data_IF_372412067916
#
_entry.id   IF_372412067916
#
_cell.length_a   1.000
_cell.length_b   1.000
_cell.length_c   1.000
_cell.angle_alpha   90.00
_cell.angle_beta   90.00
_cell.angle_gamma   90.00
#
_symmetry.space_group_name_H-M   'P 1'
#
loop_
_entity.id
_entity.type
_entity.pdbx_description
1 polymer ?
#
# COMPACT_ATOMS: atom_id res chain seq x y z
N UNK A 1 4.46 -21.29 11.90
CA UNK A 1 4.76 -20.49 10.67
C UNK A 1 5.55 -18.76 11.57
N UNK A 2 5.02 -18.44 12.41
CA UNK A 2 5.70 -16.92 12.86
C UNK A 2 6.70 -17.21 13.39
N UNK A 3 7.68 -18.36 14.27
CA UNK A 3 8.47 -18.87 14.36
C UNK A 3 9.77 -18.87 13.21
N UNK A 4 9.30 -19.22 12.37
CA UNK A 4 10.67 -19.52 10.77
C UNK A 4 10.60 -18.09 10.03
N UNK A 5 9.88 -17.40 10.11
CA UNK A 5 9.65 -15.53 9.33
C UNK A 5 10.06 -14.89 10.14
N UNK A 6 10.79 -15.41 11.63
CA UNK A 6 11.62 -14.27 12.66
C UNK A 6 13.06 -14.31 12.54
N UNK A 7 13.38 -15.34 11.37
CA UNK A 7 14.28 -15.25 11.31
C UNK A 7 14.68 -14.66 9.84
N UNK A 8 16.12 -14.53 9.40
CA UNK A 8 16.04 -13.69 7.95
C UNK A 8 17.12 -15.09 7.15
N UNK A 9 16.66 -15.79 6.84
CA UNK A 9 17.39 -16.77 6.10
C UNK A 9 16.62 -16.78 4.37
N UNK A 10 17.57 -16.82 3.73
CA UNK A 10 17.61 -16.94 2.27
C UNK A 10 16.18 -17.63 1.73
N UNK A 11 15.51 -19.07 2.01
CA UNK A 11 14.91 -20.10 2.04
C UNK A 11 13.32 -19.20 2.63
N UNK A 12 13.05 -18.27 3.24
CA UNK A 12 12.08 -17.73 3.72
C UNK A 12 11.26 -17.00 2.62
N UNK A 13 12.34 -16.45 1.67
CA UNK A 13 11.68 -15.83 0.21
C UNK A 13 10.92 -17.07 -0.39
N UNK A 14 11.63 -18.14 -0.79
CA UNK A 14 11.05 -19.53 -1.23
C UNK A 14 9.46 -19.89 -0.14
N UNK A 15 9.35 -19.75 0.90
CA UNK A 15 8.77 -20.49 1.94
C UNK A 15 7.20 -19.26 1.67
N UNK A 16 7.61 -18.18 1.68
CA UNK A 16 6.95 -17.17 1.54
C UNK A 16 6.28 -16.97 0.24
N UNK A 17 6.39 -17.20 -0.80
CA UNK A 17 6.60 -17.69 -1.84
C UNK A 17 4.83 -18.59 -2.27
N UNK A 18 5.54 -19.94 -1.35
CA UNK A 18 4.48 -20.87 -1.72
C UNK A 18 3.19 -21.02 0.00
N UNK A 19 3.66 -19.99 0.75
CA UNK A 19 2.66 -18.98 1.90
C UNK A 19 1.60 -18.45 0.73
N UNK A 20 1.94 -17.15 0.20
CA UNK A 20 1.25 -16.77 -0.36
C UNK A 20 0.69 -17.16 -1.81
N UNK A 21 0.92 -18.17 -2.59
CA UNK A 21 0.35 -19.26 -3.40
C UNK A 21 -1.06 -19.85 -2.85
N UNK A 22 -0.37 -20.57 -1.58
CA UNK A 22 -1.64 -21.46 -0.96
C UNK A 22 -2.76 -20.06 -0.33
N UNK A 23 -2.33 -19.41 -0.13
CA UNK A 23 -3.68 -18.08 0.51
C UNK A 23 -4.41 -17.70 -0.94
N UNK A 24 -3.72 -17.70 -2.11
CA UNK A 24 -4.44 -16.95 -3.32
C UNK A 24 -4.38 -17.72 -4.41
N UNK A 25 -4.47 -18.89 -4.30
CA UNK A 25 -4.46 -19.77 -5.42
C UNK A 25 -5.65 -20.23 -6.09
N UNK A 26 -7.35 -20.05 -5.32
CA UNK A 26 -8.77 -20.00 -5.73
C UNK A 26 -8.66 -18.98 -6.94
N UNK A 27 -7.70 -17.79 -6.78
CA UNK A 27 -7.94 -16.44 -7.83
C UNK A 27 -7.11 -17.16 -9.14
N UNK A 28 -6.41 -18.23 -8.85
CA UNK A 28 -5.75 -18.96 -10.60
C UNK A 28 -7.13 -20.02 -10.94
N UNK A 29 -7.88 -20.13 -10.17
CA UNK A 29 -9.03 -21.43 -10.09
C UNK A 29 -9.90 -20.41 -10.68
N UNK A 30 -10.25 -19.72 -10.33
CA UNK A 30 -11.06 -18.47 -10.81
C UNK A 30 -10.80 -17.48 -11.18
N UNK A 31 -10.53 -16.97 -12.24
CA UNK A 31 -9.45 -15.59 -12.53
C UNK A 31 -10.53 -15.04 -13.20
N UNK A 32 -10.39 -13.43 -12.28
CA UNK A 32 -11.27 -12.56 -12.96
C UNK A 32 -10.12 -11.49 -13.42
N UNK A 33 -10.96 -10.23 -14.82
CA UNK A 33 -10.54 -9.64 -15.71
C UNK A 33 -9.75 -8.61 -14.44
N UNK A 34 -8.93 -7.67 -14.90
CA UNK A 34 -9.15 -6.20 -14.54
C UNK A 34 -10.02 -5.45 -13.85
N UNK A 35 -9.78 -5.04 -12.76
CA UNK A 35 -11.15 -4.35 -12.14
C UNK A 35 -11.04 -2.72 -12.37
N UNK A 36 -12.13 -2.36 -13.00
CA UNK A 36 -12.69 -0.78 -13.39
C UNK A 36 -13.25 0.04 -12.35
N UNK A 37 -13.21 0.96 -11.71
CA UNK A 37 -14.21 1.50 -11.13
C UNK A 37 -14.14 3.39 -11.24
N UNK A 38 -15.32 3.69 -11.19
CA UNK A 38 -15.56 5.30 -11.64
C UNK A 38 -14.42 6.03 -10.86
N UNK A 39 -13.97 5.99 -10.42
CA UNK A 39 -12.63 6.81 -9.31
C UNK A 39 -11.28 6.50 -10.15
N UNK A 40 -11.34 5.60 -11.14
CA UNK A 40 -10.00 5.45 -11.67
C UNK A 40 -9.55 6.54 -12.28
N UNK A 41 -8.84 7.34 -12.46
CA UNK A 41 -8.39 8.04 -13.31
C UNK A 41 -7.21 8.08 -14.46
N UNK A 42 -6.85 9.15 -15.48
CA UNK A 42 -6.81 9.12 -16.70
C UNK A 42 -5.87 7.89 -16.82
N UNK A 43 -4.76 7.71 -16.34
CA UNK A 43 -3.55 6.49 -16.49
C UNK A 43 -4.09 5.28 -16.49
N UNK A 44 -4.78 5.01 -15.44
CA UNK A 44 -5.19 3.81 -15.22
C UNK A 44 -5.80 2.87 -16.76
N UNK A 45 -7.11 4.24 -16.50
CA UNK A 45 -8.20 4.07 -17.89
C UNK A 45 -7.43 3.66 -19.37
N UNK A 46 -6.33 4.87 -19.54
CA UNK A 46 -5.37 4.38 -20.64
C UNK A 46 -5.23 2.94 -20.99
N UNK A 47 -4.33 2.50 -19.64
CA UNK A 47 -3.55 1.70 -19.80
C UNK A 47 -4.48 0.18 -19.78
N UNK A 48 -5.45 0.16 -19.19
CA UNK A 48 -6.70 -0.68 -19.59
C UNK A 48 -7.24 -1.11 -21.17
N UNK A 49 -7.37 0.76 -21.62
CA UNK A 49 -8.10 0.72 -22.78
C UNK A 49 -6.95 0.34 -23.89
N UNK A 50 -5.54 0.16 -23.43
CA UNK A 50 -4.29 -0.37 -24.25
C UNK A 50 -4.62 -2.03 -24.19
N UNK A 51 -4.89 -2.38 -22.79
CA UNK A 51 -4.71 -3.79 -22.75
C UNK A 51 -6.28 -4.82 -23.08
N UNK A 52 -7.00 -3.93 -23.20
CA UNK A 52 -8.90 -5.02 -23.82
C UNK A 52 -8.29 -5.33 -25.23
N UNK A 53 -8.03 -4.22 -26.28
CA UNK A 53 -7.46 -5.07 -27.52
C UNK A 53 -6.82 -6.65 -27.61
N UNK A 54 -6.24 -6.42 -26.41
CA UNK A 54 -4.96 -7.31 -26.28
C UNK A 54 -5.56 -8.97 -26.23
N UNK A 55 -7.09 -9.17 -26.10
CA UNK A 55 -7.58 -10.07 -25.38
C UNK A 55 -6.55 -11.19 -24.55
N UNK A 56 -6.00 -10.52 -23.75
CA UNK A 56 -5.10 -10.99 -22.99
C UNK A 56 -6.04 -12.45 -22.02
N UNK A 57 -5.38 -12.83 -21.27
CA UNK A 57 -6.43 -14.16 -20.56
C UNK A 57 -6.62 -14.00 -18.94
N UNK A 58 -7.43 -13.69 -18.65
CA UNK A 58 -8.12 -13.54 -17.37
C UNK A 58 -6.66 -14.31 -16.50
N UNK A 59 -6.15 -15.00 -16.26
CA UNK A 59 -5.14 -16.11 -15.44
C UNK A 59 -3.76 -14.85 -15.50
N UNK A 60 -3.47 -14.25 -17.05
CA UNK A 60 -2.55 -13.18 -16.71
C UNK A 60 -2.57 -12.30 -15.83
N UNK A 61 -3.47 -11.43 -15.51
CA UNK A 61 -4.72 -10.36 -14.96
C UNK A 61 -3.93 -10.94 -13.48
N UNK A 62 -4.47 -12.37 -13.25
CA UNK A 62 -4.23 -12.59 -11.80
C UNK A 62 -2.83 -12.73 -11.61
N UNK A 63 -1.93 -13.48 -12.47
CA UNK A 63 -0.77 -13.36 -12.28
C UNK A 63 0.23 -12.41 -12.62
N UNK A 64 -0.42 -10.80 -13.00
CA UNK A 64 0.46 -10.21 -12.62
C UNK A 64 0.38 -9.58 -10.77
N UNK A 65 -1.06 -9.46 -10.98
CA UNK A 65 -1.94 -9.32 -9.56
C UNK A 65 -1.09 -9.73 -8.20
N UNK A 66 -0.49 -11.09 -8.73
CA UNK A 66 0.00 -11.92 -7.57
C UNK A 66 1.38 -11.66 -7.15
N UNK A 67 1.97 -11.50 -8.44
CA UNK A 67 3.48 -11.08 -8.66
C UNK A 67 4.06 -9.55 -8.32
N UNK A 68 2.73 -8.55 -8.35
CA UNK A 68 2.54 -7.45 -7.48
C UNK A 68 2.54 -7.66 -6.17
N UNK A 69 1.46 -7.98 -5.71
CA UNK A 69 1.18 -8.10 -4.22
C UNK A 69 2.07 -8.80 -3.24
N UNK A 70 3.17 -10.13 -4.31
CA UNK A 70 4.33 -10.67 -3.66
C UNK A 70 5.71 -9.80 -3.74
N UNK A 71 5.67 -8.96 -4.65
CA UNK A 71 6.68 -7.94 -4.77
C UNK A 71 6.97 -6.68 -3.93
N UNK A 72 5.70 -6.03 -3.78
CA UNK A 72 4.74 -5.63 -2.40
C UNK A 72 5.65 -6.00 -1.26
N UNK A 73 5.11 -6.96 -0.56
CA UNK A 73 5.80 -7.60 0.88
C UNK A 73 7.09 -8.33 0.49
N UNK A 74 7.86 -8.01 -0.63
CA UNK A 74 9.31 -8.32 -0.51
C UNK A 74 10.06 -6.94 -0.32
N UNK A 75 9.80 -6.00 -0.98
CA UNK A 75 9.95 -4.09 -1.05
C UNK A 75 9.63 -4.05 0.25
N UNK A 76 8.68 -3.97 0.83
CA UNK A 76 8.41 -3.51 2.40
C UNK A 76 8.88 -4.00 3.29
N UNK A 77 9.20 -5.76 3.01
CA UNK A 77 10.05 -5.93 4.10
C UNK A 77 11.67 -5.40 4.13
N UNK A 78 12.32 -5.37 3.19
CA UNK A 78 13.22 -5.02 2.68
C UNK A 78 13.25 -3.57 3.41
N UNK A 79 12.56 -2.52 3.09
CA UNK A 79 12.39 -1.62 3.10
C UNK A 79 12.39 -1.11 5.18
N UNK A 80 11.39 -2.37 5.65
CA UNK A 80 11.30 -1.92 7.39
C UNK A 80 12.89 -2.78 7.85
N UNK A 81 13.98 -3.59 7.13
CA UNK A 81 14.56 -4.09 7.45
C UNK A 81 15.86 -3.07 7.50
N UNK A 82 15.81 -2.24 6.45
CA UNK A 82 16.37 -1.51 5.79
C UNK A 82 16.62 -0.15 6.55
N UNK A 83 15.50 0.40 7.32
CA UNK A 83 15.10 1.21 8.30
C UNK A 83 14.72 1.14 9.60
N UNK A 84 15.44 0.04 9.71
CA UNK A 84 15.72 -1.22 11.43
C UNK A 84 13.98 -0.63 11.98
N UNK A 85 13.22 -0.47 11.29
CA UNK A 85 11.63 -0.71 12.42
C UNK A 85 11.48 -1.60 13.08
N UNK A 86 12.06 -2.32 13.22
CA UNK A 86 11.93 -4.00 13.67
C UNK A 86 13.72 -4.04 14.55
N UNK A 87 13.54 -4.49 15.58
CA UNK A 87 14.80 -4.70 16.44
C UNK A 87 15.96 -5.53 15.82
N UNK A 88 15.39 -6.39 15.06
CA UNK A 88 15.95 -7.66 14.28
C UNK A 88 15.96 -7.59 12.56
N UNK A 89 16.32 -7.91 11.66
CA UNK A 89 15.95 -8.22 10.43
C UNK A 89 14.90 -9.46 10.60
N UNK A 90 14.45 -9.60 10.18
CA UNK A 90 13.17 -10.91 9.56
C UNK A 90 12.67 -10.94 8.64
N UNK A 91 11.42 -11.51 8.14
CA UNK A 91 10.16 -11.96 7.19
C UNK A 91 8.60 -11.66 7.95
N UNK A 92 8.85 -10.98 8.64
CA UNK A 92 7.47 -10.43 9.34
C UNK A 92 6.62 -9.87 8.51
N UNK A 93 6.59 -8.57 8.33
CA UNK A 93 6.22 -7.32 7.30
C UNK A 93 5.83 -8.27 5.96
N UNK A 94 6.53 -9.06 5.79
CA UNK A 94 6.43 -9.69 4.61
C UNK A 94 5.16 -10.88 4.27
N UNK A 95 5.38 -11.88 5.59
CA UNK A 95 4.21 -12.26 6.10
C UNK A 95 2.56 -12.05 6.13
N UNK A 96 3.35 -10.64 7.19
CA UNK A 96 1.68 -9.96 7.24
C UNK A 96 1.27 -9.07 6.14
N UNK A 97 1.73 -8.68 4.99
CA UNK A 97 1.78 -7.96 4.18
C UNK A 97 0.90 -9.13 2.99
N UNK A 98 0.91 -10.10 2.85
CA UNK A 98 0.33 -11.20 2.12
C UNK A 98 -0.62 -12.04 3.08
N UNK A 99 -0.88 -11.93 4.19
CA UNK A 99 -1.82 -12.52 5.09
C UNK A 99 -2.90 -11.15 5.14
N UNK A 100 -2.84 -10.18 5.28
CA UNK A 100 -3.73 -8.93 5.64
C UNK A 100 -4.08 -8.66 3.92
N UNK A 101 -3.38 -8.65 2.92
CA UNK A 101 -4.28 -8.41 1.59
C UNK A 101 -4.72 -9.86 1.05
N UNK A 102 -5.11 -10.79 2.11
CA UNK A 102 -5.75 -11.99 1.74
C UNK A 102 -7.40 -11.64 2.35
N UNK A 103 -7.43 -10.76 3.19
CA UNK A 103 -8.20 -10.61 4.22
C UNK A 103 -9.78 -10.17 2.92
N UNK A 104 -9.64 -9.45 2.33
CA UNK A 104 -10.61 -8.81 1.13
C UNK A 104 -10.07 -9.76 -0.39
N UNK A 105 -10.89 -9.95 -0.92
CA UNK A 105 -10.84 -10.58 -2.55
C UNK A 105 -10.58 -9.83 -3.10
N UNK A 106 -11.30 -8.27 -3.30
CA UNK A 106 -11.17 -7.55 -3.81
C UNK A 106 -9.15 -6.69 -3.95
N UNK A 107 -8.72 -7.18 -3.36
CA UNK A 107 -7.29 -6.37 -2.73
C UNK A 107 -6.33 -7.60 -3.82
N UNK A 108 -6.98 -8.27 -4.32
CA UNK A 108 -6.42 -9.64 -5.37
C UNK A 108 -6.17 -9.21 -6.86
N UNK A 109 -7.44 -7.92 -6.75
CA UNK A 109 -7.71 -8.10 -8.78
C UNK A 109 -6.38 -6.67 -8.89
N UNK A 110 -6.62 -6.94 -10.69
CA UNK A 110 -5.82 -5.82 -11.08
C UNK A 110 -6.68 -4.61 -10.84
N UNK A 111 -6.11 -3.83 -10.52
CA UNK A 111 -6.88 -2.39 -10.13
C UNK A 111 -5.88 -1.16 -9.66
N UNK A 112 -6.60 -0.10 -10.12
CA UNK A 112 -5.73 0.99 -9.77
C UNK A 112 -5.13 1.22 -8.42
N UNK A 113 -5.83 1.15 -7.46
CA UNK A 113 -5.43 0.94 -5.53
C UNK A 113 -4.04 0.37 -5.44
N UNK A 114 -4.02 -1.09 -6.21
CA UNK A 114 -3.22 -1.93 -6.61
C UNK A 114 -1.51 -1.14 -6.74
N UNK A 115 -1.54 -0.58 -8.06
CA UNK A 115 -0.55 -0.12 -8.83
C UNK A 115 -0.02 1.38 -7.95
N UNK A 116 -0.77 2.02 -7.60
CA UNK A 116 -0.71 3.13 -6.42
C UNK A 116 -0.13 2.76 -5.74
N UNK A 117 -1.06 1.81 -4.54
CA UNK A 117 -0.11 1.44 -3.31
C UNK A 117 1.36 0.78 -3.92
N UNK A 118 1.55 -0.42 -4.68
CA UNK A 118 3.22 -0.26 -5.58
C UNK A 118 4.38 0.80 -5.35
N UNK A 119 3.61 1.94 -5.64
CA UNK A 119 4.39 3.21 -5.99
C UNK A 119 4.77 3.93 -4.87
N UNK A 120 3.44 3.87 -3.77
CA UNK A 120 3.53 4.34 -2.44
C UNK A 120 4.38 3.72 -1.50
N UNK A 121 4.52 2.30 -1.48
CA UNK A 121 5.76 1.83 -0.57
C UNK A 121 6.99 2.52 -1.14
N UNK A 122 7.28 2.40 -2.85
CA UNK A 122 8.87 3.53 -2.98
C UNK A 122 8.91 4.50 -2.84
N UNK A 123 7.25 5.22 -2.73
CA UNK A 123 7.33 6.99 -1.80
C UNK A 123 7.61 7.09 -0.73
N UNK A 124 6.99 5.72 0.42
CA UNK A 124 7.86 6.04 1.55
C UNK A 124 8.74 5.73 1.90
N UNK A 125 10.04 4.95 1.51
CA UNK A 125 11.19 4.35 1.24
C UNK A 125 11.83 6.01 0.95
N UNK A 126 11.90 5.80 -0.16
CA UNK A 126 12.26 7.31 -0.60
C UNK A 126 12.08 8.46 0.58
N UNK A 127 11.28 8.38 1.33
CA UNK A 127 11.27 9.35 2.08
C UNK A 127 11.54 9.20 3.66
N UNK A 128 11.90 8.11 3.84
CA UNK A 128 12.21 7.93 5.31
C UNK A 128 13.72 7.93 4.69
N UNK A 129 14.72 7.65 3.60
CA UNK A 129 15.90 8.09 3.42
C UNK A 129 16.74 9.54 3.27
N UNK A 130 15.17 10.57 2.75
CA UNK A 130 15.67 11.87 2.70
C UNK A 130 16.81 12.21 4.26
N UNK A 131 16.44 12.38 4.87
CA UNK A 131 17.47 12.78 6.29
C UNK A 131 18.76 12.21 5.71
N UNK A 132 19.06 11.02 5.38
CA UNK A 132 20.61 10.88 4.98
C UNK A 132 21.27 11.73 3.67
N UNK A 133 20.49 11.97 2.61
CA UNK A 133 20.52 12.52 1.03
C UNK A 133 21.53 14.00 1.49
N UNK A 134 23.03 13.91 1.25
CA UNK A 134 23.62 15.34 1.04
C UNK A 134 23.00 16.39 -0.08
N UNK A 135 22.25 16.12 -1.13
CA UNK A 135 21.91 16.91 -2.48
C UNK A 135 20.49 16.30 -2.40
N UNK A 136 19.09 16.73 -1.71
CA UNK A 136 18.20 16.33 -1.56
C UNK A 136 16.96 16.64 -2.88
N UNK A 137 17.41 17.71 -3.69
CA UNK A 137 16.67 18.14 -4.77
C UNK A 137 16.32 17.01 -5.57
N UNK A 138 17.17 16.54 -6.42
CA UNK A 138 16.73 15.33 -7.18
C UNK A 138 15.68 14.43 -6.55
N UNK A 139 15.78 14.03 -5.64
CA UNK A 139 15.07 12.67 -4.62
C UNK A 139 13.88 13.39 -4.47
N UNK A 140 13.79 14.74 -4.05
CA UNK A 140 12.33 15.03 -3.66
C UNK A 140 11.74 15.96 -4.83
N UNK A 141 12.25 16.01 -5.79
CA UNK A 141 11.42 16.52 -7.39
C UNK A 141 11.15 15.00 -8.02
N UNK A 142 11.82 14.02 -7.56
CA UNK A 142 11.55 12.37 -8.29
C UNK A 142 10.01 11.98 -7.67
N UNK A 143 9.88 12.07 -6.01
CA UNK A 143 9.26 11.49 -5.26
C UNK A 143 7.64 12.51 -5.19
N UNK A 144 8.52 14.13 -6.01
CA UNK A 144 6.63 14.74 -6.32
C UNK A 144 6.13 14.11 -7.64
N UNK A 145 7.24 13.76 -8.89
CA UNK A 145 6.70 13.25 -9.80
C UNK A 145 6.15 12.16 -9.46
N UNK A 146 6.28 11.06 -8.62
CA UNK A 146 5.84 9.48 -8.53
C UNK A 146 4.43 9.75 -7.73
N UNK A 147 4.29 10.75 -6.59
CA UNK A 147 2.93 11.22 -6.50
C UNK A 147 1.74 11.45 -7.01
N UNK A 148 2.71 12.61 -8.02
CA UNK A 148 1.89 12.53 -9.66
C UNK A 148 1.74 11.70 -10.30
N UNK A 149 2.21 10.96 -10.36
CA UNK A 149 1.60 9.54 -11.19
C UNK A 149 0.36 8.96 -10.90
N UNK A 150 0.65 8.94 -9.42
CA UNK A 150 0.39 7.94 -8.20
C UNK A 150 -1.41 8.43 -8.42
N UNK A 151 -1.39 10.19 -8.90
CA UNK A 151 -2.65 10.97 -8.64
C UNK A 151 -3.11 10.75 -10.09
N UNK A 152 -2.36 10.37 -11.02
CA UNK A 152 -3.04 9.96 -12.44
C UNK A 152 -3.38 8.37 -12.30
N UNK A 153 -3.18 7.91 -11.92
CA UNK A 153 -3.52 6.18 -11.70
C UNK A 153 -5.11 6.31 -10.99
N UNK A 154 -5.15 6.67 -9.75
CA UNK A 154 -6.04 6.72 -9.09
C UNK A 154 -6.58 8.00 -8.38
N UNK A 155 -7.79 8.87 -8.66
CA UNK A 155 -8.11 10.13 -8.52
C UNK A 155 -8.04 10.41 -6.78
N UNK A 156 -9.01 9.32 -5.97
CA UNK A 156 -8.74 10.06 -4.45
C UNK A 156 -7.08 9.94 -4.09
N UNK A 157 -6.43 9.40 -4.83
CA UNK A 157 -4.85 9.39 -4.06
C UNK A 157 -4.48 10.67 -4.12
N UNK A 158 -5.27 11.97 -5.07
CA UNK A 158 -4.65 13.52 -4.71
C UNK A 158 -4.18 13.32 -3.27
N UNK A 159 -5.51 13.33 -2.05
CA UNK A 159 -4.83 13.33 -0.82
C UNK A 159 -3.17 12.63 -0.40
N UNK A 160 -2.73 12.09 -1.09
CA UNK A 160 -1.04 11.72 -0.49
C UNK A 160 -0.56 12.65 -1.03
N UNK A 161 -1.06 13.73 -2.11
CA UNK A 161 0.26 14.91 -2.42
C UNK A 161 0.50 15.67 -0.51
N UNK A 162 -0.89 16.03 -0.10
CA UNK A 162 -0.71 16.37 1.36
C UNK A 162 0.27 15.43 2.01
N UNK A 163 0.28 13.88 1.56
CA UNK A 163 0.91 13.03 2.73
C UNK A 163 2.60 13.43 2.46
N UNK A 164 3.00 13.52 1.14
CA UNK A 164 4.35 13.95 0.44
C UNK A 164 4.83 15.15 1.10
N UNK A 165 3.90 16.46 1.29
CA UNK A 165 4.80 17.77 2.01
C UNK A 165 4.62 17.34 3.16
N UNK A 166 3.61 17.13 4.00
CA UNK A 166 3.68 16.53 5.76
C UNK A 166 5.21 16.12 6.44
N UNK A 167 5.14 15.17 5.03
CA UNK A 167 6.97 14.10 5.19
C UNK A 167 7.92 14.64 5.05
N UNK A 168 8.00 15.74 3.99
CA UNK A 168 8.92 16.77 3.96
C UNK A 168 9.26 17.60 5.65
N UNK A 169 8.09 17.93 5.63
CA UNK A 169 7.81 18.90 6.74
C UNK A 169 8.80 18.03 7.89
N UNK A 170 8.30 16.48 8.14
CA UNK A 170 9.16 15.93 9.72
C UNK A 170 10.18 15.03 9.47
N UNK A 171 10.61 15.11 7.94
CA UNK A 171 11.46 13.97 7.58
C UNK A 171 12.99 15.04 7.45
N UNK A 172 12.25 16.18 7.07
CA UNK A 172 13.62 17.63 7.17
C UNK A 172 13.06 19.09 7.55
N UNK A 173 14.77 19.94 7.92
CA UNK A 173 14.20 21.47 8.07
C UNK A 173 13.54 22.16 7.15
N UNK A 174 12.72 23.13 7.29
CA UNK A 174 11.72 23.64 6.41
C UNK A 174 12.90 24.42 5.21
N UNK A 175 12.56 24.57 4.21
CA UNK A 175 13.32 25.11 3.12
C UNK A 175 12.88 25.89 1.84
N UNK A 176 11.98 26.64 1.69
CA UNK A 176 10.79 26.80 0.17
C UNK A 176 11.91 26.69 -0.92
N UNK A 177 12.90 26.38 -0.74
CA UNK A 177 13.40 25.61 -2.68
C UNK A 177 13.21 24.51 -2.68
N UNK A 178 13.43 23.47 -0.94
CA UNK A 178 12.90 22.37 -1.34
C UNK A 178 11.06 22.03 -1.76
N UNK A 179 10.78 22.68 -1.03
CA UNK A 179 9.11 22.57 -1.29
C UNK A 179 8.85 23.10 -2.55
N UNK A 180 9.38 23.77 -3.36
CA UNK A 180 9.07 24.33 -4.57
C UNK A 180 9.31 23.51 -5.67
N UNK A 181 10.64 22.78 -5.51
CA UNK A 181 11.01 21.31 -6.40
C UNK A 181 9.94 20.56 -6.01
N UNK A 182 9.54 19.77 -4.85
CA UNK A 182 8.52 18.93 -4.47
C UNK A 182 7.36 19.38 -5.14
N UNK A 183 6.29 20.46 -5.86
CA UNK A 183 5.33 20.74 -6.11
C UNK A 183 5.69 20.75 -7.61
N UNK A 184 6.92 21.30 -8.40
CA UNK A 184 7.05 20.90 -9.63
C UNK A 184 7.04 19.82 -9.96
N UNK A 185 7.64 18.86 -9.08
CA UNK A 185 7.78 17.35 -9.13
C UNK A 185 6.24 16.57 -9.50
N UNK A 186 5.69 17.17 -8.79
CA UNK A 186 4.13 16.65 -8.55
C UNK A 186 3.18 17.16 -9.53
N UNK A 187 3.36 18.47 -10.14
CA UNK A 187 2.84 19.17 -11.17
C UNK A 187 3.55 18.82 -12.73
N UNK A 188 4.69 18.40 -12.78
CA UNK A 188 5.29 17.72 -13.91
C UNK A 188 4.50 16.58 -15.19
N UNK A 189 4.00 15.70 -14.07
CA UNK A 189 3.26 14.38 -14.90
C UNK A 189 2.02 14.85 -15.76
N UNK A 190 1.19 16.46 -14.46
CA UNK A 190 -0.04 17.26 -15.16
C UNK A 190 0.20 17.98 -16.39
N UNK A 191 1.82 18.24 -16.66
CA UNK A 191 2.09 18.98 -17.66
C UNK A 191 1.95 18.48 -19.04
N UNK A 192 2.73 17.03 -18.41
CA UNK A 192 3.09 16.28 -19.86
C UNK A 192 1.38 15.76 -20.33
N UNK A 193 0.60 14.92 -19.23
CA UNK A 193 -0.73 14.89 -19.42
C UNK A 193 -1.76 16.07 -20.46
N UNK A 194 -1.67 16.91 -20.01
CA UNK A 194 -2.10 18.21 -20.66
C UNK A 194 -1.63 18.47 -22.19
N UNK A 195 -0.37 18.77 -22.14
CA UNK A 195 0.09 18.44 -23.80
C UNK A 195 -0.18 17.25 -24.39
N UNK A 196 0.07 15.98 -24.06
CA UNK A 196 -0.85 14.80 -24.81
C UNK A 196 -2.17 15.23 -25.75
N UNK A 197 -2.90 15.63 -24.19
CA UNK A 197 -4.42 15.73 -24.41
C UNK A 197 -4.83 16.89 -26.28
N UNK A 198 -3.66 18.07 -25.33
CA UNK A 198 -4.01 19.50 -26.39
C UNK A 198 -2.72 19.04 -27.59
N UNK A 199 -1.93 17.97 -28.24
CA UNK A 199 -1.43 17.39 -29.26
C UNK A 199 -2.53 16.46 -30.01
N UNK A 200 -3.17 15.95 -28.81
CA UNK A 200 -4.11 14.82 -29.48
C UNK A 200 -5.66 15.40 -29.97
N UNK A 201 -5.76 16.22 -29.75
CA UNK A 201 -6.79 17.32 -30.33
C UNK A 201 -8.33 16.68 -29.43
N UNK A 202 -7.72 16.11 -28.03
CA UNK A 202 -8.70 15.21 -27.05
C UNK A 202 -8.93 16.41 -25.97
N UNK A 203 -8.26 17.49 -26.05
CA UNK A 203 -8.66 18.20 -24.68
C UNK A 203 -10.18 18.44 -24.17
N UNK A 204 -10.02 18.21 -22.56
CA UNK A 204 -11.24 17.94 -21.40
C UNK A 204 -10.67 17.90 -20.02
N UNK A 205 -10.65 19.48 -19.33
CA UNK A 205 -10.52 19.73 -18.48
C UNK A 205 -11.37 18.79 -17.51
N UNK A 206 -12.28 17.72 -17.55
CA UNK A 206 -12.97 16.62 -16.88
C UNK A 206 -12.03 15.81 -16.64
N UNK A 207 -10.61 15.43 -17.85
CA UNK A 207 -9.67 14.49 -17.40
C UNK A 207 -8.34 14.47 -16.80
N UNK A 208 -8.55 15.97 -16.32
CA UNK A 208 -7.43 16.77 -15.57
C UNK A 208 -7.46 17.38 -14.13
N UNK A 209 -9.13 17.34 -13.70
CA UNK A 209 -9.63 17.82 -12.39
C UNK A 209 -9.74 16.78 -11.87
N UNK A 210 -9.23 16.76 -10.31
CA UNK A 210 -9.58 15.97 -9.70
C UNK A 210 -10.80 15.94 -8.74
N UNK A 211 -11.56 15.47 -9.05
CA UNK A 211 -13.20 15.45 -8.50
C UNK A 211 -12.88 14.86 -6.63
N UNK A 212 -13.05 15.68 -5.79
CA UNK A 212 -13.26 15.17 -4.87
C UNK A 212 -14.48 15.15 -4.35
N UNK A 213 -15.47 14.24 -3.97
CA UNK A 213 -16.55 13.97 -3.57
C UNK A 213 -16.57 13.37 -1.95
N UNK A 214 -16.92 13.96 -0.95
CA UNK A 214 -17.19 13.06 0.31
C UNK A 214 -18.38 12.75 0.58
N UNK A 215 -18.72 11.56 0.95
CA UNK A 215 -19.37 10.30 0.98
C UNK A 215 -19.08 9.39 2.34
N UNK A 216 -20.19 9.10 2.75
CA UNK A 216 -20.02 8.50 4.05
C UNK A 216 -19.25 6.81 3.33
N UNK A 217 -18.30 6.41 3.67
CA UNK A 217 -17.49 5.06 3.65
C UNK A 217 -18.65 3.89 3.68
N UNK A 218 -17.82 3.17 2.73
CA UNK A 218 -18.82 1.82 2.60
C UNK A 218 -19.50 0.78 4.24
N UNK A 219 -20.55 1.18 4.63
CA UNK A 219 -21.02 0.43 5.62
C UNK A 219 -20.73 -1.21 5.55
N UNK A 220 -20.31 -2.25 6.33
CA UNK A 220 -19.83 -3.55 5.95
C UNK A 220 -21.22 -4.40 5.77
N UNK A 221 -21.11 -4.42 4.08
CA UNK A 221 -22.06 -5.17 3.71
C UNK A 221 -22.79 -6.87 4.18
N UNK A 222 -21.54 -6.98 4.64
CA UNK A 222 -22.02 -8.77 5.36
C UNK A 222 -21.37 -9.00 6.56
N UNK A 223 -21.64 -10.12 7.33
CA UNK A 223 -20.49 -10.51 8.37
C UNK A 223 -19.09 -10.62 8.64
N UNK A 224 -19.10 -11.59 6.95
CA UNK A 224 -17.71 -11.49 6.78
C UNK A 224 -16.72 -10.26 6.18
N UNK A 225 -17.41 -9.39 5.79
CA UNK A 225 -16.52 -8.04 5.77
C UNK A 225 -16.57 -7.23 7.04
N UNK A 226 -17.25 -7.47 8.11
CA UNK A 226 -16.87 -7.10 9.37
C UNK A 226 -16.15 -8.12 10.35
N UNK A 227 -15.84 -9.20 10.25
CA UNK A 227 -14.63 -10.00 10.60
C UNK A 227 -13.75 -9.60 10.17
N UNK A 228 -13.48 -9.77 8.83
CA UNK A 228 -12.24 -9.07 7.84
C UNK A 228 -11.71 -7.94 8.57
N UNK A 229 -12.48 -6.91 9.20
CA UNK A 229 -12.18 -5.83 9.69
C UNK A 229 -11.31 -6.09 11.09
N UNK A 230 -12.51 -6.92 11.52
CA UNK A 230 -11.77 -7.00 13.38
C UNK A 230 -10.42 -7.84 12.91
N UNK A 231 -9.74 -8.79 12.31
CA UNK A 231 -8.93 -9.18 12.03
C UNK A 231 -7.88 -8.48 11.43
N UNK A 232 -8.25 -7.55 11.04
CA UNK A 232 -7.12 -5.97 10.33
C UNK A 232 -6.86 -5.24 11.64
N UNK A 233 -7.80 -4.79 12.28
CA UNK A 233 -7.80 -3.69 13.35
C UNK A 233 -6.99 -4.56 14.46
N UNK A 234 -7.52 -5.10 14.98
CA UNK A 234 -7.62 -5.92 16.42
C UNK A 234 -5.63 -6.10 16.50
N UNK A 235 -5.37 -7.07 15.40
CA UNK A 235 -3.87 -7.19 15.38
C UNK A 235 -3.03 -5.95 15.38
N UNK A 236 -3.47 -5.17 14.45
CA UNK A 236 -2.84 -3.65 14.43
C UNK A 236 -3.18 -2.82 15.69
N UNK A 237 -4.02 -2.64 16.58
CA UNK A 237 -3.72 -1.80 17.85
C UNK A 237 -3.04 -2.58 18.76
N UNK A 238 -2.82 -3.75 18.79
CA UNK A 238 -1.99 -4.81 19.54
C UNK A 238 -0.19 -4.24 18.77
N UNK A 239 -0.31 -4.01 18.04
CA UNK A 239 1.44 -4.01 17.46
C UNK A 239 1.34 -2.47 17.70
N UNK A 240 0.41 -1.75 17.39
CA UNK A 240 0.47 -0.27 17.88
C UNK A 240 0.58 0.14 19.74
N UNK A 241 0.58 -0.42 20.06
CA UNK A 241 0.25 -0.03 21.80
C UNK A 241 2.01 -0.73 21.76
N UNK A 242 2.41 -2.03 21.34
CA UNK A 242 4.25 -2.43 21.20
C UNK A 242 5.04 -1.60 20.80
N UNK A 243 4.54 -0.84 19.54
CA UNK A 243 5.68 -0.01 18.81
C UNK A 243 5.47 1.00 19.99
N UNK A 244 4.06 1.39 20.64
CA UNK A 244 4.32 2.46 21.28
C UNK A 244 4.77 2.65 22.69
N UNK A 245 4.76 1.61 22.97
CA UNK A 245 6.10 0.78 24.47
C UNK A 245 7.26 0.84 24.05
N UNK A 246 7.67 0.70 23.11
CA UNK A 246 8.73 0.92 22.67
C UNK A 246 9.71 1.96 22.06
N UNK A 247 9.13 3.05 21.33
CA UNK A 247 9.76 4.49 20.59
C UNK A 247 10.45 4.89 21.37
N UNK A 248 10.45 5.17 22.83
CA UNK A 248 11.57 5.64 23.89
C UNK A 248 12.88 5.09 23.35
N UNK A 249 13.38 4.00 23.44
CA UNK A 249 14.13 3.50 22.85
C UNK A 249 14.90 3.15 21.15
N UNK A 250 14.02 3.70 20.95
CA UNK A 250 14.25 3.87 18.90
C UNK A 250 15.07 5.27 18.46
N UNK A 251 15.95 5.02 17.71
CA UNK A 251 17.02 5.84 17.33
C UNK A 251 15.83 6.96 16.39
N UNK A 252 16.23 8.24 16.43
CA UNK A 252 15.21 9.11 15.89
C UNK A 252 14.59 8.96 14.54
N UNK A 253 15.38 8.60 13.37
CA UNK A 253 15.04 8.20 12.36
C UNK A 253 13.98 7.24 12.67
N UNK A 254 14.19 5.76 13.23
CA UNK A 254 13.07 5.05 13.36
C UNK A 254 11.79 5.58 13.28
N UNK A 255 11.85 6.61 14.96
CA UNK A 255 10.45 6.96 15.53
C UNK A 255 9.54 7.87 14.54
N UNK A 256 10.81 8.83 13.45
CA UNK A 256 9.94 9.25 12.40
C UNK A 256 9.35 8.38 11.35
N UNK A 257 10.04 6.92 10.89
CA UNK A 257 9.36 6.57 9.89
C UNK A 257 8.63 6.19 10.48
N UNK A 258 8.12 5.18 11.78
CA UNK A 258 6.90 5.17 12.07
C UNK A 258 5.86 5.95 12.11
N UNK A 259 5.79 7.05 12.65
CA UNK A 259 5.11 8.92 12.59
C UNK A 259 4.50 8.57 11.23
N UNK A 260 5.66 8.89 10.38
CA UNK A 260 5.36 8.69 8.49
C UNK A 260 4.34 6.94 7.83
N UNK A 261 4.49 6.44 8.75
CA UNK A 261 3.24 5.37 8.64
C UNK A 261 1.90 5.61 9.17
N UNK A 262 2.26 6.05 10.37
CA UNK A 262 0.93 6.28 10.96
C UNK A 262 0.48 7.72 10.31
N UNK A 263 0.93 8.59 9.57
CA UNK A 263 0.49 9.81 8.77
C UNK A 263 -0.04 8.93 7.57
N UNK A 264 0.26 8.47 7.07
CA UNK A 264 0.37 7.69 5.67
C UNK A 264 -1.22 6.68 5.68
N UNK A 265 -1.35 5.88 6.91
CA UNK A 265 -2.61 5.44 7.52
C UNK A 265 -3.85 6.73 7.30
N UNK A 266 -3.77 8.01 7.86
CA UNK A 266 -4.46 8.78 8.10
C UNK A 266 -4.85 9.24 6.79
N UNK A 267 -4.27 9.78 6.08
CA UNK A 267 -4.37 9.38 4.35
C UNK A 267 -5.11 8.83 3.90
N UNK A 268 -4.86 7.64 4.38
CA UNK A 268 -5.21 6.49 3.39
C UNK A 268 -6.73 6.50 4.06
N UNK A 269 -7.00 6.59 5.40
CA UNK A 269 -8.48 6.72 6.12
C UNK A 269 -9.63 7.60 5.39
N UNK A 270 -8.74 8.76 4.94
CA UNK A 270 -9.14 10.14 4.80
C UNK A 270 -9.86 9.65 3.10
N UNK A 271 -8.99 8.67 2.40
CA UNK A 271 -9.57 8.35 1.04
C UNK A 271 -10.54 7.38 1.43
N UNK A 272 -11.09 6.19 1.94
CA UNK A 272 -11.91 6.04 2.35
C UNK A 272 -13.22 6.43 2.44
N UNK A 273 -12.89 8.00 3.20
CA UNK A 273 -13.86 8.71 3.06
C UNK A 273 -14.51 9.64 2.10
N UNK A 274 -13.37 9.77 1.12
CA UNK A 274 -13.52 10.34 -0.57
C UNK A 274 -14.25 9.98 -1.15
N UNK A 275 -14.10 7.99 -0.84
CA UNK A 275 -14.59 7.32 -2.49
C UNK A 275 -15.99 6.50 -2.42
N UNK A 276 -16.72 7.12 -1.24
CA UNK A 276 -18.08 6.67 -1.03
C UNK A 276 -18.70 5.71 -0.96
N UNK A 277 -18.19 4.93 -1.01
CA UNK A 277 -18.61 3.20 0.02
C UNK A 277 -19.09 2.27 -1.07
N UNK A 278 -18.71 2.33 -2.21
CA UNK A 278 -19.53 1.30 -3.23
C UNK A 278 -18.85 -0.10 -2.99
N UNK A 279 -17.40 -0.06 -2.64
CA UNK A 279 -16.94 -1.47 -2.71
C UNK A 279 -15.28 -1.14 -1.55
N UNK A 280 -14.22 -2.05 -1.45
CA UNK A 280 -13.29 -2.11 -1.12
C UNK A 280 -12.18 -1.86 -1.23
N UNK A 281 -11.87 -2.00 -2.21
CA UNK A 281 -10.74 -1.74 -3.18
C UNK A 281 -10.07 -0.29 -3.15
N UNK A 282 -10.56 0.11 -2.70
CA UNK A 282 -10.17 1.64 -2.12
C UNK A 282 -9.77 1.85 -0.69
N UNK A 283 -9.53 0.41 0.20
CA UNK A 283 -9.29 0.16 1.81
C UNK A 283 -7.61 -0.56 1.19
N UNK A 284 -7.30 -1.09 -0.13
CA UNK A 284 -6.04 -1.31 -0.03
C UNK A 284 -4.74 -0.65 0.24
N UNK A 285 -5.29 0.77 0.15
CA UNK A 285 -3.94 1.69 0.22
C UNK A 285 -3.61 1.16 1.68
N UNK A 286 -4.53 1.58 2.82
CA UNK A 286 -4.37 0.99 3.82
C UNK A 286 -3.45 -0.29 4.32
N UNK A 287 -3.16 -0.81 3.26
CA UNK A 287 -2.51 -2.28 3.92
C UNK A 287 -1.00 -1.84 4.64
N UNK A 288 -0.26 -1.58 3.56
CA UNK A 288 1.27 -0.77 3.78
C UNK A 288 1.05 -0.57 5.48
N UNK A 289 1.00 0.26 5.99
CA UNK A 289 1.13 0.86 7.05
C UNK A 289 0.53 -0.36 8.75
N UNK A 290 -1.00 -1.19 8.05
CA UNK A 290 -1.35 -2.05 9.04
C UNK A 290 -0.25 -3.02 8.96
N UNK A 291 0.05 -3.35 7.76
CA UNK A 291 0.95 -4.64 7.70
C UNK A 291 2.38 -4.54 8.96
N UNK A 292 2.83 -3.19 8.94
CA UNK A 292 4.10 -2.83 9.83
C UNK A 292 3.53 -3.38 10.94
N UNK A 293 2.31 -2.56 11.43
CA UNK A 293 2.04 -3.05 13.13
C UNK A 293 1.51 -4.69 13.30
N UNK A 294 0.67 -5.26 12.62
CA UNK A 294 0.98 -6.82 12.23
C UNK A 294 2.04 -7.53 12.50
N UNK A 295 3.31 -7.08 11.47
CA UNK A 295 4.82 -7.31 12.23
C UNK A 295 5.61 -7.48 13.16
N UNK A 296 4.90 -5.96 14.19
CA UNK A 296 5.44 -5.34 15.36
C UNK A 296 4.90 -6.18 16.13
N UNK A 297 3.23 -6.76 15.80
CA UNK A 297 2.55 -7.46 17.10
C UNK A 297 3.36 -9.14 16.96
N UNK A 298 3.34 -9.40 16.02
CA UNK A 298 4.52 -10.91 15.86
C UNK A 298 6.09 -11.02 16.43
N UNK A 299 6.33 -9.85 16.21
CA UNK A 299 7.63 -9.77 16.77
C UNK A 299 7.88 -9.12 18.61
N UNK A 300 6.87 -8.41 18.78
CA UNK A 300 7.65 -8.05 20.48
C UNK A 300 6.22 -9.00 20.77
N UNK A 301 5.36 -9.54 21.13
CA UNK A 301 5.06 -10.33 21.62
C UNK A 301 5.73 -11.66 22.23
N UNK A 302 6.14 -11.48 23.66
CA UNK A 302 7.05 -12.52 24.20
C UNK A 302 6.43 -13.64 24.35
N UNK A 303 4.70 -13.99 24.25
CA UNK A 303 4.44 -15.23 24.50
C UNK A 303 4.56 -16.30 23.07
N UNK A 304 5.21 -17.34 23.49
CA UNK A 304 5.30 -17.95 21.81
C UNK A 304 3.73 -18.46 21.15
N UNK A 305 3.05 -18.63 22.19
CA UNK A 305 1.63 -19.29 21.97
C UNK A 305 0.84 -17.72 21.01
N UNK A 306 0.55 -17.04 21.43
CA UNK A 306 -0.46 -15.97 21.74
C UNK A 306 -0.01 -15.48 19.79
N UNK A 307 0.61 -15.24 19.35
CA UNK A 307 0.83 -14.85 17.87
C UNK A 307 1.00 -15.52 16.79
N UNK A 308 1.06 -17.14 17.50
CA UNK A 308 1.06 -18.52 16.79
C UNK A 308 -0.64 -18.71 16.31
N UNK A 309 -1.57 -18.70 17.49
CA UNK A 309 -2.59 -18.31 17.34
C UNK A 309 -3.44 -17.26 16.19
N UNK A 310 -2.96 -16.13 16.73
CA UNK A 310 -3.64 -14.84 16.14
C UNK A 310 -3.22 -14.88 14.62
N UNK A 311 -2.21 -15.24 14.32
CA UNK A 311 -1.49 -15.68 12.97
C UNK A 311 -2.29 -16.72 12.10
N UNK A 312 -3.00 -17.98 12.78
CA UNK A 312 -3.37 -19.00 12.07
C UNK A 312 -4.79 -18.92 12.48
N UNK A 313 -5.34 -18.34 12.77
CA UNK A 313 -6.62 -17.08 12.63
C UNK A 313 -6.86 -16.68 11.62
N UNK A 314 -6.32 -15.24 11.64
CA UNK A 314 -6.24 -14.42 10.44
C UNK A 314 -5.85 -15.64 9.12
N UNK A 315 -4.43 -16.27 8.99
CA UNK A 315 -4.85 -17.28 8.17
C UNK A 315 -5.86 -18.25 8.12
N UNK A 316 -6.46 -18.97 8.73
CA UNK A 316 -7.57 -19.80 8.53
C UNK A 316 -9.21 -19.12 7.89
N UNK A 317 -9.09 -17.83 8.72
CA UNK A 317 -10.34 -17.06 8.02
C UNK A 317 -10.08 -16.37 6.49
N UNK A 318 -8.70 -16.29 6.61
CA UNK A 318 -8.50 -15.94 4.73
C UNK A 318 -8.55 -17.13 3.67
N UNK A 319 -8.43 -18.41 4.13
CA UNK A 319 -8.81 -19.44 3.25
C UNK A 319 -9.85 -19.32 3.04
N UNK A 320 -11.02 -19.24 3.97
CA UNK A 320 -12.07 -19.34 4.20
C UNK A 320 -12.60 -18.09 3.41
N UNK A 321 -12.47 -17.11 3.17
CA UNK A 321 -12.73 -16.18 2.25
C UNK A 321 -12.11 -16.28 1.33
N UNK A 322 -11.03 -16.42 0.66
CA UNK A 322 -10.69 -16.62 -0.57
C UNK A 322 -11.13 -17.88 -1.31
N UNK A 323 -11.59 -18.84 -0.85
CA UNK A 323 -12.18 -20.11 -1.27
C UNK A 323 -13.43 -19.74 -1.27
N UNK A 324 -13.93 -20.07 -0.41
CA UNK A 324 -15.90 -20.39 0.01
C UNK A 324 -16.56 -19.10 0.22
N UNK A 325 -16.06 -17.92 -0.19
CA UNK A 325 -16.84 -16.92 -1.10
C UNK A 325 -16.14 -16.27 -2.13
#
# INVERSE_FOLDING_TARGET
MTGIFKQKTSSNILLLLVYGLILKFNRFLNPAGPAQQPEDHFLYNWLIGVLKPLHIAPVLYVLISFLLLYGQALLFNRICNDQKLLPRPNYLPAMAHLLTTSLFIEWNYFSAPLLANTLLIWIYYRMTTLPNIQKPGPAIFSIGVQIGIVTLLYRPAIVFVALVLLALFVMRPFRLREWAINILGITMPYYFLALVLYLSNSWDWNKIKPVFSISLPAIPSSIYHTISIILLVVPFMIGGYYVQANLNKMMIHVRKAWSLLLLYLIMAMLIILADGGSNFVSWMLCSIPITAFHAAMYFYINSRRMPMIIHWIVFGYAIYVNYWL
#
